data_IF_905622557705
#
_entry.id   IF_905622557705
#
_cell.length_a   1.000
_cell.length_b   1.000
_cell.length_c   1.000
_cell.angle_alpha   90.00
_cell.angle_beta   90.00
_cell.angle_gamma   90.00
#
_symmetry.space_group_name_H-M   'P 1'
#
loop_
_entity.id
_entity.type
_entity.pdbx_description
1 polymer ?
#
# COMPACT_ATOMS: atom_id res chain seq x y z
N UNK A 1 -48.46 -9.71 20.37
CA UNK A 1 -48.87 -8.54 20.28
C UNK A 1 -47.54 -7.57 21.13
N UNK A 2 -46.77 -7.07 20.46
CA UNK A 2 -44.99 -6.59 21.09
C UNK A 2 -44.20 -6.17 19.66
N UNK A 3 -43.91 -4.42 19.88
CA UNK A 3 -43.20 -4.32 18.37
C UNK A 3 -41.77 -4.24 18.62
N UNK A 4 -41.46 -4.21 17.01
CA UNK A 4 -39.77 -3.48 16.96
C UNK A 4 -39.93 -2.36 17.34
N UNK A 5 -38.33 -2.26 17.94
CA UNK A 5 -37.26 -0.84 16.84
C UNK A 5 -35.99 -1.56 16.84
N UNK A 6 -35.28 -0.95 15.77
CA UNK A 6 -35.04 -0.06 15.13
C UNK A 6 -33.27 0.27 14.85
N UNK A 7 -32.94 0.43 14.02
CA UNK A 7 -31.57 0.61 13.46
C UNK A 7 -30.44 1.09 14.18
N UNK A 8 -29.30 0.71 14.96
CA UNK A 8 -28.31 1.13 14.37
C UNK A 8 -26.85 0.65 15.54
N UNK A 9 -25.74 0.53 14.78
CA UNK A 9 -24.63 0.65 15.11
C UNK A 9 -23.89 -0.56 15.26
N UNK A 10 -22.56 -0.43 15.20
CA UNK A 10 -21.65 -1.64 15.45
C UNK A 10 -21.04 -2.94 14.22
N UNK A 11 -19.98 -2.96 13.29
CA UNK A 11 -18.61 -2.83 13.60
C UNK A 11 -18.24 -2.46 12.84
N UNK A 12 -17.10 -1.24 13.16
CA UNK A 12 -16.28 -0.63 12.66
C UNK A 12 -15.12 -1.73 12.79
N UNK A 13 -14.65 -2.08 11.27
CA UNK A 13 -13.34 -3.13 11.17
C UNK A 13 -12.10 -2.02 11.70
N UNK A 14 -11.64 -2.04 12.84
CA UNK A 14 -10.15 -1.69 13.21
C UNK A 14 -9.53 -2.82 12.74
N UNK A 15 -8.80 -2.65 12.21
CA UNK A 15 -7.86 -3.65 11.13
C UNK A 15 -6.35 -3.08 12.41
N UNK A 16 -6.59 -3.83 13.76
CA UNK A 16 -5.42 -4.45 14.28
C UNK A 16 -5.01 -5.40 13.86
N UNK A 17 -3.50 -5.05 13.72
CA UNK A 17 -2.93 -6.41 12.73
C UNK A 17 -2.15 -7.32 13.90
N UNK A 18 -2.88 -7.76 15.07
CA UNK A 18 -2.54 -8.58 15.97
C UNK A 18 -3.77 -9.34 16.35
N UNK A 19 -3.90 -10.28 15.37
CA UNK A 19 -4.67 -11.93 15.94
C UNK A 19 -5.59 -11.55 14.89
N UNK A 20 -5.77 -12.08 13.43
CA UNK A 20 -7.12 -12.05 13.16
C UNK A 20 -6.58 -12.96 12.43
N UNK A 21 -7.11 -14.66 11.80
CA UNK A 21 -7.05 -15.34 11.56
C UNK A 21 -8.35 -15.14 10.01
N UNK A 22 -7.84 -14.91 9.24
CA UNK A 22 -8.97 -15.25 8.05
C UNK A 22 -8.85 -16.83 8.00
N UNK A 23 -9.85 -17.02 7.61
CA UNK A 23 -9.98 -18.57 7.00
C UNK A 23 -9.74 -18.15 5.57
N UNK A 24 -8.58 -18.16 5.17
CA UNK A 24 -8.13 -17.88 3.64
C UNK A 24 -6.69 -18.49 3.59
N UNK A 25 -6.63 -19.70 3.22
CA UNK A 25 -5.27 -20.44 2.95
C UNK A 25 -3.96 -19.32 2.15
N UNK A 26 -2.97 -19.96 3.30
CA UNK A 26 -1.39 -19.19 3.04
C UNK A 26 -1.27 -19.24 2.02
N UNK A 27 -1.68 -20.09 0.32
CA UNK A 27 -1.06 -19.79 -0.76
C UNK A 27 -1.79 -18.72 -0.98
N UNK A 28 -2.30 -17.46 -0.85
CA UNK A 28 -3.51 -16.43 -1.15
C UNK A 28 -2.15 -15.26 -1.64
N UNK A 29 -1.25 -15.28 -0.40
CA UNK A 29 -0.78 -13.99 -0.70
C UNK A 29 0.36 -12.99 -1.86
N UNK A 30 0.56 -13.59 -2.42
CA UNK A 30 0.74 -13.41 -3.43
C UNK A 30 0.04 -13.39 -4.98
N UNK A 31 -0.55 -13.87 -4.86
CA UNK A 31 -1.86 -14.23 -6.19
C UNK A 31 -3.20 -13.17 -6.00
N UNK A 32 -3.01 -12.81 -4.67
CA UNK A 32 -4.39 -11.76 -4.14
C UNK A 32 -3.80 -10.09 -4.16
N UNK A 33 -2.13 -10.31 -4.14
CA UNK A 33 -1.66 -8.83 -4.05
C UNK A 33 -1.76 -7.91 -6.03
N UNK A 34 -2.11 -9.14 -6.59
CA UNK A 34 -2.27 -8.33 -8.16
C UNK A 34 -3.13 -7.53 -8.47
N UNK A 35 -4.17 -8.25 -8.11
CA UNK A 35 -5.48 -7.59 -8.31
C UNK A 35 -5.65 -6.18 -7.43
N UNK A 36 -4.82 -6.19 -5.80
CA UNK A 36 -4.87 -5.13 -5.15
C UNK A 36 -3.72 -3.81 -5.80
N UNK A 37 -2.75 -3.88 -6.51
CA UNK A 37 -1.44 -3.22 -7.01
C UNK A 37 -2.38 -2.56 -8.17
N UNK A 38 -3.61 -2.96 -8.76
CA UNK A 38 -4.35 -2.19 -10.33
C UNK A 38 -4.96 -1.15 -9.30
N UNK A 39 -5.69 -1.69 -8.23
CA UNK A 39 -6.49 -0.75 -7.25
C UNK A 39 -5.55 0.49 -6.69
N UNK A 40 -4.55 0.27 -6.37
CA UNK A 40 -3.58 0.97 -6.02
C UNK A 40 -2.99 2.39 -6.58
N UNK A 41 -2.71 1.68 -8.65
CA UNK A 41 -2.61 2.63 -9.34
C UNK A 41 -3.96 3.26 -9.27
N UNK A 42 -5.08 3.02 -9.33
CA UNK A 42 -5.86 3.74 -9.60
C UNK A 42 -6.19 4.67 -8.42
N UNK A 43 -6.12 4.75 -7.38
CA UNK A 43 -6.05 5.65 -5.93
C UNK A 43 -5.19 6.50 -6.24
N UNK A 44 -3.61 5.87 -6.52
CA UNK A 44 -2.49 7.07 -6.33
C UNK A 44 -2.79 8.08 -8.05
N UNK A 45 -3.55 7.57 -8.83
CA UNK A 45 -4.02 8.29 -10.29
C UNK A 45 -4.92 9.34 -9.99
N UNK A 46 -5.42 9.25 -8.80
CA UNK A 46 -6.67 10.51 -8.04
C UNK A 46 -5.51 10.75 -7.34
N UNK A 47 -4.71 11.13 -6.52
CA UNK A 47 -4.11 11.99 -5.59
C UNK A 47 -2.83 12.49 -5.73
N UNK A 48 -2.29 12.01 -7.09
CA UNK A 48 -1.25 12.66 -7.95
C UNK A 48 -1.09 12.15 -9.28
N UNK A 49 0.14 13.36 -9.94
CA UNK A 49 0.42 13.59 -11.58
C UNK A 49 1.29 12.66 -11.62
N UNK A 50 2.72 12.47 -10.41
CA UNK A 50 4.06 12.43 -10.79
C UNK A 50 4.12 11.11 -9.76
N UNK A 51 3.45 9.53 -10.13
CA UNK A 51 3.83 8.42 -9.19
C UNK A 51 5.80 7.41 -9.14
N UNK A 52 5.42 7.83 -7.51
CA UNK A 52 7.01 6.67 -7.49
C UNK A 52 6.57 5.63 -6.71
N UNK A 53 7.20 4.88 -8.08
CA UNK A 53 6.95 2.95 -6.73
C UNK A 53 7.96 2.48 -5.89
N UNK A 54 7.46 2.52 -4.66
CA UNK A 54 8.26 1.73 -4.08
C UNK A 54 8.34 0.67 -3.79
N UNK A 55 9.50 -0.11 -3.79
CA UNK A 55 9.21 -2.11 -3.90
C UNK A 55 10.41 -2.68 -3.24
N UNK A 56 10.59 -3.91 -3.36
CA UNK A 56 11.57 -4.71 -3.09
C UNK A 56 12.30 -5.42 -4.04
N UNK A 57 11.59 -4.75 -5.16
CA UNK A 57 13.10 -5.42 -6.78
C UNK A 57 13.06 -3.85 -7.32
N UNK A 58 13.69 -3.69 -8.45
CA UNK A 58 14.45 -2.77 -9.00
C UNK A 58 13.65 -2.39 -10.01
N UNK A 59 12.65 -2.88 -10.60
CA UNK A 59 11.81 -2.70 -11.21
C UNK A 59 10.40 -2.94 -10.59
N UNK A 60 9.18 -1.79 -11.05
CA UNK A 60 7.87 -1.72 -10.80
C UNK A 60 7.08 -2.78 -11.33
N UNK A 61 6.55 -3.80 -11.04
CA UNK A 61 5.61 -4.99 -11.36
C UNK A 61 4.95 -4.28 -12.66
N UNK A 62 5.00 -5.30 -13.85
CA UNK A 62 4.95 -4.30 -15.40
C UNK A 62 3.02 -3.77 -15.22
N UNK A 63 2.58 -4.75 -14.76
CA UNK A 63 1.37 -4.32 -14.65
C UNK A 63 0.46 -2.81 -13.71
N UNK A 64 1.91 -2.40 -12.92
CA UNK A 64 1.49 -1.22 -12.15
C UNK A 64 1.85 -0.06 -13.02
N UNK A 65 3.28 -0.57 -13.84
CA UNK A 65 3.84 0.33 -14.39
C UNK A 65 2.81 0.88 -16.32
N UNK A 66 1.88 -0.08 -16.29
CA UNK A 66 1.11 0.13 -17.87
C UNK A 66 0.09 0.37 -16.96
N UNK A 67 -0.70 0.63 -15.96
CA UNK A 67 -1.93 1.47 -15.67
C UNK A 67 -1.48 2.65 -15.10
N UNK A 68 -0.21 3.05 -14.74
CA UNK A 68 0.66 4.42 -14.16
C UNK A 68 0.58 5.15 -15.60
N UNK A 69 1.08 4.54 -16.60
CA UNK A 69 1.56 5.02 -18.11
C UNK A 69 2.25 6.19 -17.66
N UNK A 70 2.22 7.30 -18.27
CA UNK A 70 2.97 8.85 -18.47
C UNK A 70 2.80 9.22 -17.02
N UNK A 71 2.20 9.21 -16.57
CA UNK A 71 2.54 9.23 -15.12
C UNK A 71 3.32 8.36 -14.01
N UNK A 72 3.86 7.39 -14.41
CA UNK A 72 5.07 6.92 -13.85
C UNK A 72 6.42 7.13 -13.91
N UNK A 73 6.69 7.84 -12.81
CA UNK A 73 7.93 8.96 -12.72
C UNK A 73 9.38 7.67 -12.79
N UNK A 74 9.33 6.88 -11.51
CA UNK A 74 10.58 6.00 -11.31
C UNK A 74 9.99 4.72 -10.51
N UNK A 75 10.94 3.72 -10.34
CA UNK A 75 10.70 2.84 -9.14
C UNK A 75 12.12 3.11 -8.23
N UNK A 76 11.99 2.77 -6.96
CA UNK A 76 13.20 2.53 -6.22
C UNK A 76 12.99 1.34 -5.30
N UNK A 77 13.79 0.60 -5.25
CA UNK A 77 14.49 -0.33 -4.09
C UNK A 77 15.34 -0.14 -3.20
N UNK A 78 14.91 -0.34 -1.85
CA UNK A 78 16.04 0.42 -0.72
C UNK A 78 16.92 -0.42 -0.57
N UNK A 79 18.35 0.27 -0.38
CA UNK A 79 19.22 -0.33 -0.24
C UNK A 79 19.78 -1.33 0.63
N UNK A 80 20.32 -2.43 0.14
CA UNK A 80 20.19 -3.39 1.35
C UNK A 80 19.34 -4.22 1.59
N UNK A 81 18.25 -4.12 1.20
CA UNK A 81 16.61 -4.82 1.32
C UNK A 81 16.37 -5.71 0.17
N UNK A 82 16.91 -7.08 0.06
CA UNK A 82 16.09 -8.10 -1.27
C UNK A 82 15.21 -8.97 -0.64
N UNK A 83 14.35 -9.43 0.71
CA UNK A 83 13.69 -9.87 0.92
C UNK A 83 13.31 -8.90 1.97
N UNK A 84 11.93 -9.52 2.22
CA UNK A 84 10.88 -8.31 2.72
C UNK A 84 11.40 -8.55 4.35
N UNK A 85 12.01 -9.82 5.06
CA UNK A 85 12.63 -9.79 6.40
C UNK A 85 14.18 -8.53 6.73
N UNK A 86 14.58 -8.24 5.75
CA UNK A 86 15.36 -7.37 5.80
C UNK A 86 14.76 -5.88 6.16
N UNK A 87 13.70 -5.67 5.76
CA UNK A 87 12.34 -4.36 6.08
C UNK A 87 12.36 -4.28 7.67
N UNK A 88 12.41 -5.60 8.45
CA UNK A 88 12.03 -5.46 9.90
C UNK A 88 13.79 -5.46 10.23
N UNK A 89 14.88 -5.15 9.77
CA UNK A 89 16.02 -4.74 10.54
C UNK A 89 15.85 -3.20 10.76
N UNK A 90 17.05 -2.96 11.96
CA UNK A 90 17.16 -1.53 12.28
C UNK A 90 17.20 -0.62 11.28
N UNK A 91 18.17 -1.17 9.72
CA UNK A 91 18.57 -0.25 9.27
C UNK A 91 17.85 -0.54 7.63
N UNK A 92 16.39 -1.07 7.88
CA UNK A 92 14.99 -1.54 6.66
C UNK A 92 14.57 0.29 6.69
N UNK A 93 14.17 0.68 7.85
CA UNK A 93 12.77 1.98 8.19
C UNK A 93 14.28 3.01 7.40
N UNK A 94 15.26 3.53 8.00
CA UNK A 94 16.04 4.52 7.21
C UNK A 94 15.98 4.58 5.40
N UNK A 95 16.90 3.05 5.34
CA UNK A 95 17.02 2.48 3.81
C UNK A 95 15.64 2.73 2.78
N UNK A 96 14.50 2.79 3.58
CA UNK A 96 13.11 2.65 2.99
C UNK A 96 12.72 4.25 2.79
N UNK A 97 13.30 4.87 4.01
CA UNK A 97 13.05 6.44 3.87
C UNK A 97 14.22 7.19 2.57
N UNK A 98 15.07 6.80 2.40
CA UNK A 98 16.43 6.80 1.55
C UNK A 98 15.98 6.60 -0.10
N UNK A 99 15.03 5.98 -0.11
CA UNK A 99 14.87 5.73 -1.62
C UNK A 99 13.73 5.69 -1.87
N UNK A 100 12.81 6.74 -1.12
CA UNK A 100 11.51 7.41 -0.89
C UNK A 100 11.68 8.78 -1.21
N UNK A 101 12.93 9.21 -0.95
CA UNK A 101 13.00 10.54 -0.68
C UNK A 101 13.74 10.60 -2.15
N UNK A 102 14.54 9.84 -2.71
CA UNK A 102 15.24 9.69 -3.98
C UNK A 102 13.99 10.03 -5.02
N UNK A 103 12.80 9.34 -5.12
CA UNK A 103 11.79 9.50 -5.47
C UNK A 103 11.49 10.30 -6.17
N UNK A 104 10.85 11.24 -4.47
CA UNK A 104 10.69 12.70 -4.74
C UNK A 104 11.18 13.93 -5.12
N UNK A 105 12.65 13.39 -4.83
CA UNK A 105 13.59 13.92 -5.59
C UNK A 105 13.81 13.85 -7.09
N UNK A 106 13.43 13.28 -7.17
CA UNK A 106 13.11 12.55 -9.09
C UNK A 106 11.97 13.70 -9.23
N UNK A 107 10.80 14.04 -8.55
CA UNK A 107 9.75 14.43 -8.87
C UNK A 107 8.45 14.16 -8.60
N UNK A 108 8.57 12.85 -7.91
CA UNK A 108 7.42 12.48 -7.60
C UNK A 108 6.73 12.85 -6.79
N UNK A 109 5.21 12.76 -6.92
CA UNK A 109 4.64 13.81 -6.19
C UNK A 109 3.51 12.91 -5.39
N UNK A 110 3.30 11.51 -5.82
CA UNK A 110 2.62 10.59 -4.98
C UNK A 110 3.58 9.40 -5.04
N UNK A 111 3.87 8.18 -3.66
CA UNK A 111 4.24 7.30 -3.73
C UNK A 111 3.31 5.66 -3.72
N UNK A 112 3.61 5.41 -4.47
CA UNK A 112 3.28 4.15 -4.34
C UNK A 112 3.82 2.90 -3.63
N UNK A 113 3.77 2.03 -2.87
CA UNK A 113 4.35 0.83 -2.04
C UNK A 113 3.68 -0.33 -2.51
N UNK A 114 4.57 -1.02 -3.51
CA UNK A 114 4.43 -2.72 -4.30
C UNK A 114 4.50 -3.68 -4.11
N UNK A 115 5.01 -3.40 -2.44
CA UNK A 115 5.16 -4.52 -1.44
C UNK A 115 4.05 -4.80 -0.21
N UNK A 116 3.62 -5.38 0.20
CA UNK A 116 2.59 -5.72 1.30
C UNK A 116 3.58 -5.77 2.24
N UNK A 117 5.26 -6.51 2.45
CA UNK A 117 5.79 -6.16 3.49
C UNK A 117 6.39 -4.48 3.71
N UNK A 118 6.30 -3.95 3.10
CA UNK A 118 6.49 -2.45 3.44
C UNK A 118 5.32 -1.40 4.36
N UNK A 119 4.10 -2.33 4.16
CA UNK A 119 3.09 -2.07 4.86
C UNK A 119 3.27 -2.77 6.17
N UNK A 120 3.54 -4.24 6.36
CA UNK A 120 3.66 -4.92 7.28
C UNK A 120 4.91 -4.27 8.36
N UNK A 121 5.65 -3.51 8.09
CA UNK A 121 6.45 -2.24 8.89
C UNK A 121 5.86 -1.16 9.45
N UNK A 122 4.77 -0.63 8.47
CA UNK A 122 3.94 0.32 8.95
C UNK A 122 4.60 1.69 8.81
N UNK A 123 5.58 1.55 7.51
CA UNK A 123 5.92 2.62 7.01
C UNK A 123 5.96 4.06 6.32
N UNK A 124 4.03 3.70 6.05
CA UNK A 124 3.50 4.64 5.45
C UNK A 124 3.69 6.10 6.18
N UNK A 125 2.96 6.41 7.57
CA UNK A 125 2.77 7.88 8.48
C UNK A 125 4.36 8.34 8.46
N UNK A 126 4.82 7.52 8.54
CA UNK A 126 6.80 8.21 8.29
C UNK A 126 7.11 8.34 7.20
N UNK A 127 6.95 7.78 6.07
CA UNK A 127 7.17 8.41 4.85
C UNK A 127 6.22 9.89 4.54
N UNK A 128 5.15 9.73 5.30
CA UNK A 128 4.15 11.11 4.80
C UNK A 128 4.31 12.40 5.50
N UNK A 129 5.08 12.30 6.60
CA UNK A 129 5.41 12.82 7.51
C UNK A 129 6.59 13.56 7.21
N UNK A 130 7.53 12.47 6.90
CA UNK A 130 9.02 12.80 6.45
C UNK A 130 9.22 13.86 5.12
N UNK A 131 8.29 13.50 4.29
CA UNK A 131 8.25 13.80 2.43
C UNK A 131 7.28 14.62 2.20
N UNK A 132 5.90 14.95 2.75
CA UNK A 132 5.06 15.41 2.76
C UNK A 132 4.34 15.28 1.12
N UNK A 133 4.43 14.24 0.84
CA UNK A 133 3.65 13.55 -0.21
C UNK A 133 2.56 12.32 0.06
N UNK A 134 1.66 12.64 -0.51
CA UNK A 134 0.39 10.77 0.09
C UNK A 134 1.52 9.87 -0.47
N UNK A 135 1.23 8.35 0.57
CA UNK A 135 1.52 7.53 0.21
C UNK A 135 0.19 6.45 0.42
N UNK A 136 0.21 5.97 -1.12
CA UNK A 136 -0.96 4.74 -1.05
C UNK A 136 -0.14 3.53 -0.74
N UNK A 137 -0.62 3.24 0.06
CA UNK A 137 -1.09 1.31 0.82
C UNK A 137 -1.71 0.41 0.24
N UNK A 138 -1.41 -0.54 -0.29
CA UNK A 138 -2.12 -1.55 -1.36
C UNK A 138 -2.91 -1.98 -0.31
N UNK A 139 -2.97 -2.19 1.15
CA UNK A 139 -3.63 -2.99 2.08
C UNK A 139 -5.07 -2.40 2.30
N UNK A 140 -4.54 -0.70 2.97
CA UNK A 140 -5.40 0.43 2.26
C UNK A 140 -6.47 0.31 1.42
N UNK A 141 -5.67 -0.12 0.49
CA UNK A 141 -6.60 -0.02 -0.86
C UNK A 141 -7.20 -0.76 -0.94
N UNK A 142 -7.19 -1.80 -0.48
CA UNK A 142 -8.04 -3.05 -0.35
C UNK A 142 -9.00 -3.15 0.39
N UNK A 143 -8.86 -2.41 1.51
CA UNK A 143 -10.05 -2.40 2.28
C UNK A 143 -11.05 -1.13 2.19
N UNK A 144 -10.58 -0.52 1.32
CA UNK A 144 -11.39 0.65 0.78
C UNK A 144 -12.60 -0.18 0.02
N UNK A 145 -11.96 -0.61 -1.19
CA UNK A 145 -12.69 -1.73 -1.30
C UNK A 145 -13.56 -2.63 -1.51
N UNK A 146 -13.07 -3.05 -0.19
CA UNK A 146 -14.25 -4.04 0.67
C UNK A 146 -15.13 -3.52 1.24
N UNK A 147 -15.07 -2.36 1.92
CA UNK A 147 -16.30 -0.95 1.94
C UNK A 147 -16.60 -0.83 1.34
N UNK A 148 -16.61 -0.70 -0.46
CA UNK A 148 -17.26 0.10 -0.83
C UNK A 148 -18.51 -1.05 -2.18
N UNK A 149 -17.91 -2.40 -2.02
CA UNK A 149 -18.05 -3.54 -2.79
C UNK A 149 -19.16 -4.54 -2.39
N UNK A 150 -19.77 -4.17 -0.71
CA UNK A 150 -20.71 -4.63 0.36
C UNK A 150 -21.56 -3.33 0.45
N UNK A 151 -21.73 -2.42 -0.66
CA UNK A 151 -22.77 -0.92 -0.96
C UNK A 151 -23.66 -1.15 -1.79
N UNK A 152 -24.04 -2.34 -2.23
CA UNK A 152 -24.78 -2.21 -3.47
C UNK A 152 -25.81 -3.36 -3.16
#
# INVERSE_FOLDING_TARGET
>A
MGRRPGRAGQNACVFRCHRVRPAADERLGAAAVRPALRWCSAVALGLGRRIGVLGIRDEAPPAVRALLGDRFTASARPHGVHRTIDLLAPEGPPAVLEAATGLVASGADTLLLACTGLNTIGIRPLLEERLGVPVVDPVLAAGLLASYGHGG
#
